data_IF_007935884383
#
_entry.id   IF_007935884383
#
_cell.length_a   1.000
_cell.length_b   1.000
_cell.length_c   1.000
_cell.angle_alpha   90.00
_cell.angle_beta   90.00
_cell.angle_gamma   90.00
#
_symmetry.space_group_name_H-M   'P 1'
#
loop_
_entity.id
_entity.type
_entity.pdbx_description
1 polymer ?
#
# COMPACT_ATOMS: atom_id res chain seq x y z
N UNK A 1 33.00 54.29 57.04
CA UNK A 1 32.24 53.82 58.85
C UNK A 1 31.28 52.60 58.36
N UNK A 2 32.87 51.12 58.01
CA UNK A 2 31.59 50.14 58.34
C UNK A 2 31.16 49.60 59.02
N UNK A 3 29.85 48.71 58.81
CA UNK A 3 28.92 48.45 59.84
C UNK A 3 28.43 47.35 58.85
N UNK A 4 29.17 46.04 59.01
CA UNK A 4 28.79 44.72 59.81
C UNK A 4 27.66 43.91 59.50
N UNK A 5 27.07 43.20 58.38
CA UNK A 5 26.67 41.87 58.07
C UNK A 5 25.73 41.35 59.58
N UNK A 6 24.82 41.19 59.68
CA UNK A 6 24.17 40.39 60.55
C UNK A 6 23.52 39.20 59.41
N UNK A 7 23.72 38.23 60.13
CA UNK A 7 23.79 36.94 59.35
C UNK A 7 22.45 35.94 60.37
N UNK A 8 21.19 36.80 59.76
CA UNK A 8 19.80 36.12 59.67
C UNK A 8 20.04 34.52 59.70
N UNK A 9 20.37 33.47 60.34
CA UNK A 9 20.25 31.62 60.56
C UNK A 9 18.48 31.72 60.96
N UNK A 10 17.91 32.40 60.60
CA UNK A 10 16.39 32.72 60.94
C UNK A 10 15.78 32.08 59.37
N UNK A 11 16.08 32.59 58.29
CA UNK A 11 15.38 32.21 57.00
C UNK A 11 15.44 30.49 56.61
N UNK A 12 16.88 30.16 56.87
CA UNK A 12 17.46 28.57 56.49
C UNK A 12 16.59 27.67 57.08
N UNK A 13 16.03 27.94 58.13
CA UNK A 13 15.07 26.58 58.72
C UNK A 13 13.77 26.43 58.28
N UNK A 14 13.07 27.48 57.70
CA UNK A 14 12.07 27.39 57.03
C UNK A 14 12.14 27.65 55.65
N UNK A 15 13.07 27.60 55.17
CA UNK A 15 13.22 27.51 53.55
C UNK A 15 13.22 26.10 53.03
N UNK A 16 13.48 24.69 54.27
CA UNK A 16 13.72 23.51 53.70
C UNK A 16 12.12 23.05 53.95
N UNK A 17 10.74 23.36 54.69
CA UNK A 17 9.33 22.94 54.58
C UNK A 17 9.06 24.03 53.91
N UNK A 18 9.07 25.01 53.78
CA UNK A 18 8.79 25.74 52.24
C UNK A 18 9.17 25.07 50.80
N UNK A 19 10.30 24.77 50.65
CA UNK A 19 10.68 24.02 49.33
C UNK A 19 9.79 22.50 49.38
N UNK A 20 9.59 21.63 50.17
CA UNK A 20 8.99 20.42 50.52
C UNK A 20 7.87 20.85 50.04
N UNK A 21 7.04 21.65 50.83
CA UNK A 21 5.76 22.62 50.30
C UNK A 21 5.27 22.68 49.22
N UNK A 22 6.19 23.14 47.78
CA UNK A 22 6.25 23.97 46.94
C UNK A 22 6.77 22.44 46.15
N UNK A 23 7.56 21.81 46.45
CA UNK A 23 7.57 20.31 45.78
C UNK A 23 6.50 19.36 45.58
N UNK A 24 5.74 19.21 47.29
CA UNK A 24 4.84 18.61 47.31
C UNK A 24 3.80 19.24 46.47
N UNK A 25 3.42 20.76 46.12
CA UNK A 25 2.30 21.07 45.38
C UNK A 25 2.38 20.79 43.69
N UNK A 26 3.97 20.98 43.21
CA UNK A 26 4.35 20.65 42.15
C UNK A 26 4.03 19.24 41.63
N UNK A 27 4.34 18.44 42.44
CA UNK A 27 3.98 16.87 42.41
C UNK A 27 2.35 16.86 42.52
N UNK A 28 2.10 16.84 43.23
CA UNK A 28 0.34 17.19 43.18
C UNK A 28 -0.02 17.35 41.92
N UNK A 29 0.57 18.94 41.93
CA UNK A 29 0.02 19.18 40.21
C UNK A 29 0.72 18.40 38.66
N UNK A 30 1.69 17.86 38.73
CA UNK A 30 1.92 17.40 38.14
C UNK A 30 1.22 15.62 38.04
N UNK A 31 0.50 15.00 39.27
CA UNK A 31 -0.04 13.79 39.16
C UNK A 31 -1.41 14.03 39.11
N UNK A 32 -2.26 15.74 39.33
CA UNK A 32 -3.51 15.76 38.98
C UNK A 32 -3.91 16.16 37.87
N UNK A 33 -2.98 16.34 37.02
CA UNK A 33 -2.71 16.72 35.74
C UNK A 33 -3.51 15.69 35.13
N UNK A 34 -4.42 16.17 34.24
CA UNK A 34 -5.28 15.30 33.45
C UNK A 34 -4.41 14.74 32.45
N UNK A 35 -4.11 13.39 31.93
CA UNK A 35 -3.34 13.19 30.41
C UNK A 35 -4.30 13.80 29.53
N UNK A 36 -4.04 14.22 28.79
CA UNK A 36 -4.81 14.76 27.57
C UNK A 36 -4.26 13.43 26.86
N UNK A 37 -5.22 12.74 26.65
CA UNK A 37 -5.05 11.15 25.20
C UNK A 37 -5.01 11.73 24.37
N UNK A 38 -4.14 12.00 23.15
CA UNK A 38 -4.41 12.25 21.99
C UNK A 38 -5.75 11.94 21.60
N UNK A 39 -7.04 12.70 21.56
CA UNK A 39 -8.46 12.36 21.06
C UNK A 39 -8.43 11.45 19.79
N UNK A 40 -8.60 10.11 19.83
CA UNK A 40 -8.84 9.52 18.81
C UNK A 40 -10.20 9.76 18.16
N UNK A 41 -9.78 9.48 17.01
CA UNK A 41 -11.18 9.94 16.19
C UNK A 41 -11.92 9.53 16.86
N UNK A 42 -13.37 10.38 17.17
CA UNK A 42 -14.53 9.85 17.67
C UNK A 42 -15.78 9.62 16.25
N UNK A 43 -16.05 8.55 16.49
CA UNK A 43 -17.57 8.76 15.59
C UNK A 43 -18.74 9.56 15.52
N UNK A 44 -18.94 10.18 14.46
CA UNK A 44 -19.66 11.21 14.39
C UNK A 44 -21.62 10.38 15.02
N UNK A 45 -21.77 11.34 16.55
CA UNK A 45 -22.98 10.80 16.97
C UNK A 45 -24.23 10.36 16.22
N UNK A 46 -24.76 11.47 14.92
CA UNK A 46 -25.37 11.90 13.97
C UNK A 46 -25.35 11.43 12.62
N UNK A 47 -24.56 10.31 12.62
CA UNK A 47 -24.01 9.36 11.43
C UNK A 47 -25.37 8.44 11.25
N UNK A 48 -26.13 8.79 10.13
CA UNK A 48 -27.16 7.59 9.59
C UNK A 48 -26.48 6.32 9.17
N UNK A 49 -26.72 5.04 9.24
CA UNK A 49 -26.60 4.35 8.14
C UNK A 49 -27.14 4.10 6.43
N UNK A 50 -26.38 4.23 5.32
CA UNK A 50 -26.88 4.70 4.25
C UNK A 50 -26.51 6.06 3.50
N UNK A 51 -26.74 5.50 2.37
CA UNK A 51 -26.89 6.87 1.54
C UNK A 51 -27.28 8.05 1.74
N UNK A 52 -27.20 9.32 1.66
CA UNK A 52 -28.05 10.71 1.73
C UNK A 52 -29.44 10.37 1.05
N UNK A 53 -30.28 11.18 1.58
CA UNK A 53 -31.74 10.86 1.56
C UNK A 53 -32.01 12.27 0.27
N UNK A 54 -32.55 11.29 -0.59
CA UNK A 54 -33.44 12.19 -1.60
C UNK A 54 -32.51 11.92 -3.31
N UNK A 55 -31.42 11.30 -3.41
CA UNK A 55 -31.25 9.81 -4.36
C UNK A 55 -32.02 9.57 -4.67
N UNK A 56 -31.87 9.70 -6.04
CA UNK A 56 -33.09 8.69 -7.43
C UNK A 56 -32.16 7.14 -7.35
N UNK A 57 -33.23 6.52 -7.73
CA UNK A 57 -32.45 4.38 -7.74
C UNK A 57 -32.13 4.63 -8.87
N UNK A 58 -31.84 5.38 -9.98
CA UNK A 58 -31.10 5.31 -11.09
C UNK A 58 -29.93 6.05 -10.74
N UNK A 59 -29.48 7.01 -10.05
CA UNK A 59 -28.17 7.24 -9.50
C UNK A 59 -27.66 6.56 -8.67
N UNK A 60 -27.94 5.38 -7.61
CA UNK A 60 -27.65 4.80 -6.70
C UNK A 60 -27.35 3.30 -7.63
N UNK A 61 -27.67 3.33 -8.41
CA UNK A 61 -27.54 2.27 -9.56
C UNK A 61 -26.20 2.68 -10.39
N UNK A 62 -26.20 3.79 -11.19
CA UNK A 62 -25.08 4.58 -11.78
C UNK A 62 -23.54 4.37 -10.67
N UNK A 63 -23.89 4.82 -9.43
CA UNK A 63 -23.04 4.82 -8.48
C UNK A 63 -22.51 3.32 -7.86
N UNK A 64 -23.17 2.64 -7.71
CA UNK A 64 -22.86 0.88 -7.30
C UNK A 64 -22.17 0.41 -8.62
N UNK A 65 -22.56 0.86 -10.11
CA UNK A 65 -22.06 0.03 -11.21
C UNK A 65 -20.42 0.64 -11.61
N UNK A 66 -20.27 1.92 -11.34
CA UNK A 66 -19.51 2.55 -11.32
C UNK A 66 -18.00 2.10 -10.12
N UNK A 67 -18.75 1.83 -9.37
CA UNK A 67 -17.82 1.55 -7.66
C UNK A 67 -17.15 -0.25 -8.39
N UNK A 68 -18.28 -0.85 -9.68
CA UNK A 68 -17.76 -1.78 -9.68
C UNK A 68 -17.03 -2.03 -11.03
N UNK A 69 -17.56 -0.62 -11.76
CA UNK A 69 -16.36 -0.49 -12.77
C UNK A 69 -14.72 -0.35 -12.13
N UNK A 70 -14.79 0.62 -11.88
CA UNK A 70 -13.68 0.78 -10.84
C UNK A 70 -13.02 0.28 -10.32
N UNK A 71 -13.65 -1.32 -9.79
CA UNK A 71 -13.18 -2.77 -9.34
C UNK A 71 -12.42 -3.35 -10.45
N UNK A 72 -13.16 -3.65 -11.52
CA UNK A 72 -12.55 -4.65 -12.23
C UNK A 72 -11.29 -4.29 -13.25
N UNK A 73 -10.94 -5.27 -12.98
CA UNK A 73 -9.23 -5.70 -13.77
C UNK A 73 -9.45 -6.92 -14.37
N UNK A 74 -9.32 -6.42 -16.13
CA UNK A 74 -9.53 -7.61 -16.68
C UNK A 74 -7.62 -7.83 -17.21
N UNK A 75 -7.50 -9.30 -17.04
CA UNK A 75 -6.05 -9.60 -17.28
C UNK A 75 -6.08 -10.13 -18.93
N UNK A 76 -5.13 -10.33 -19.70
CA UNK A 76 -5.59 -11.11 -20.81
C UNK A 76 -3.66 -11.18 -21.22
N UNK A 77 -3.25 -12.57 -21.44
CA UNK A 77 -1.64 -13.15 -21.35
C UNK A 77 -2.21 -14.51 -22.63
N UNK A 78 -1.61 -14.68 -22.71
CA UNK A 78 -1.00 -16.24 -23.93
C UNK A 78 -0.71 -16.99 -22.80
N UNK A 79 -1.21 -18.10 -22.44
CA UNK A 79 -0.93 -18.95 -21.23
C UNK A 79 0.05 -20.17 -21.81
N UNK A 80 -0.23 -19.86 -23.14
CA UNK A 80 0.61 -20.90 -23.83
C UNK A 80 2.14 -20.65 -24.85
N UNK A 81 2.71 -19.69 -24.21
CA UNK A 81 3.57 -18.50 -25.33
C UNK A 81 4.78 -19.76 -25.68
N UNK A 82 4.98 -19.78 -27.17
CA UNK A 82 6.17 -19.94 -27.92
C UNK A 82 7.61 -19.28 -27.89
N UNK A 83 8.42 -19.97 -27.85
CA UNK A 83 9.49 -19.28 -27.98
C UNK A 83 10.57 -20.17 -29.05
N UNK A 84 10.78 -19.29 -29.92
CA UNK A 84 12.42 -19.98 -30.80
C UNK A 84 13.37 -20.90 -29.83
N UNK A 85 13.74 -20.02 -29.26
CA UNK A 85 14.76 -20.55 -28.62
C UNK A 85 14.47 -19.74 -27.00
N UNK A 86 15.41 -19.74 -26.15
CA UNK A 86 15.27 -19.34 -25.09
C UNK A 86 16.16 -18.20 -24.54
N UNK A 87 16.77 -17.93 -25.55
CA UNK A 87 17.05 -16.36 -25.22
C UNK A 87 16.30 -15.66 -26.42
N UNK A 88 15.51 -16.02 -27.23
CA UNK A 88 14.75 -15.64 -28.58
C UNK A 88 13.60 -14.79 -27.98
N UNK A 89 12.77 -13.86 -28.02
CA UNK A 89 11.53 -13.19 -27.87
C UNK A 89 10.49 -13.89 -28.06
N UNK A 90 9.42 -14.37 -27.84
CA UNK A 90 8.44 -15.24 -27.47
C UNK A 90 7.17 -14.49 -27.34
N UNK A 91 6.00 -14.91 -27.97
CA UNK A 91 4.36 -14.46 -27.82
C UNK A 91 3.74 -14.83 -26.87
N UNK A 92 3.90 -13.16 -26.01
CA UNK A 92 3.37 -13.53 -24.33
C UNK A 92 2.33 -12.79 -24.75
N UNK A 93 1.74 -12.24 -25.44
CA UNK A 93 0.32 -11.40 -25.97
C UNK A 93 -0.07 -10.70 -24.79
N UNK A 94 0.79 -9.91 -23.68
CA UNK A 94 0.09 -9.14 -22.45
C UNK A 94 -0.64 -8.14 -23.30
N UNK A 95 -1.95 -7.65 -22.74
CA UNK A 95 -2.37 -6.48 -22.59
C UNK A 95 -3.18 -6.43 -21.51
N UNK A 96 -3.01 -4.63 -21.13
CA UNK A 96 -3.92 -4.02 -20.41
C UNK A 96 -5.31 -3.77 -21.21
N UNK A 97 -6.40 -4.04 -20.97
CA UNK A 97 -7.62 -3.37 -21.67
C UNK A 97 -7.92 -1.99 -21.27
N UNK A 98 -8.01 -1.45 -21.97
CA UNK A 98 -8.46 -0.26 -22.45
C UNK A 98 -9.92 0.01 -21.19
N UNK A 99 -10.28 -1.08 -20.43
CA UNK A 99 -11.42 -0.72 -19.49
C UNK A 99 -10.69 -0.87 -17.97
N UNK A 100 -9.19 -1.05 -18.21
CA UNK A 100 -8.80 -1.27 -16.53
C UNK A 100 -8.54 0.23 -16.70
N UNK A 101 -8.68 0.45 -14.89
CA UNK A 101 -8.05 1.75 -14.34
C UNK A 101 -6.67 1.93 -13.98
N UNK A 102 -5.80 1.39 -13.86
CA UNK A 102 -4.48 0.93 -13.01
C UNK A 102 -3.35 0.32 -14.31
N UNK A 103 -2.38 1.02 -13.82
CA UNK A 103 -0.87 0.40 -14.52
C UNK A 103 -0.93 -1.01 -14.01
N UNK A 104 -0.38 -1.97 -15.25
CA UNK A 104 0.02 -3.15 -15.08
C UNK A 104 1.13 -3.66 -15.28
N UNK A 105 1.58 -4.35 -14.11
CA UNK A 105 2.84 -5.09 -14.41
C UNK A 105 2.73 -6.54 -14.19
N UNK A 106 3.60 -7.28 -15.62
CA UNK A 106 3.48 -8.36 -15.52
C UNK A 106 4.49 -9.30 -15.01
N UNK A 107 4.93 -10.37 -14.11
CA UNK A 107 6.08 -11.04 -13.60
C UNK A 107 5.58 -12.59 -13.80
N UNK A 108 6.47 -13.59 -14.48
CA UNK A 108 6.20 -14.66 -14.75
C UNK A 108 7.00 -15.52 -13.55
N UNK A 109 6.89 -16.52 -13.10
CA UNK A 109 7.92 -17.40 -12.05
C UNK A 109 8.04 -18.64 -12.59
N UNK A 110 8.61 -19.42 -12.49
CA UNK A 110 8.15 -21.14 -12.83
C UNK A 110 8.29 -21.60 -11.55
N UNK A 111 7.26 -22.66 -11.62
CA UNK A 111 6.47 -23.31 -10.37
C UNK A 111 7.47 -24.27 -9.64
N UNK A 112 8.03 -24.91 -10.30
CA UNK A 112 9.16 -25.68 -9.16
C UNK A 112 10.24 -25.01 -8.71
N UNK A 113 10.71 -24.13 -9.58
CA UNK A 113 11.62 -23.44 -8.74
C UNK A 113 11.67 -22.54 -8.26
N UNK A 114 10.77 -21.29 -8.53
CA UNK A 114 10.27 -20.30 -7.77
C UNK A 114 10.93 -19.06 -8.43
N UNK A 115 11.49 -19.65 -9.57
CA UNK A 115 12.91 -18.20 -10.35
C UNK A 115 11.59 -17.70 -11.26
N UNK A 116 11.38 -16.12 -10.93
CA UNK A 116 10.81 -15.27 -11.72
C UNK A 116 11.77 -15.24 -13.06
N UNK A 117 11.42 -15.35 -13.87
CA UNK A 117 12.09 -15.56 -15.38
C UNK A 117 11.94 -14.37 -16.26
N UNK A 118 10.93 -13.32 -16.29
CA UNK A 118 10.27 -12.57 -16.69
C UNK A 118 9.56 -10.95 -15.89
N UNK A 119 10.05 -9.73 -16.51
CA UNK A 119 8.91 -8.51 -15.17
C UNK A 119 9.01 -7.54 -16.95
N UNK A 120 7.75 -7.50 -17.07
CA UNK A 120 7.25 -6.33 -17.97
C UNK A 120 7.77 -4.86 -17.15
N UNK A 121 7.52 -3.90 -18.12
CA UNK A 121 7.48 -2.78 -17.68
C UNK A 121 5.85 -2.33 -17.11
N UNK A 122 5.86 -1.32 -17.16
CA UNK A 122 4.24 -0.58 -16.33
C UNK A 122 3.20 -0.60 -17.34
N UNK A 123 2.77 -1.09 -17.90
CA UNK A 123 1.81 -0.92 -18.99
C UNK A 123 0.40 -0.31 -18.52
N UNK A 124 0.19 1.23 -19.76
CA UNK A 124 -0.70 1.87 -19.24
C UNK A 124 -2.48 1.20 -19.79
N UNK A 125 -3.47 1.71 -19.30
CA UNK A 125 -4.33 0.88 -19.89
C UNK A 125 -4.61 1.48 -21.53
N UNK A 126 -4.52 0.62 -22.44
CA UNK A 126 -5.26 0.36 -23.75
C UNK A 126 -3.51 0.27 -24.41
N UNK A 127 -2.76 -0.47 -23.23
CA UNK A 127 -1.79 -0.78 -23.87
C UNK A 127 -1.21 -2.42 -23.81
N UNK A 128 0.03 -2.80 -25.19
CA UNK A 128 -0.01 -4.14 -24.73
C UNK A 128 1.30 -4.73 -25.53
N UNK A 129 2.15 -5.51 -25.08
CA UNK A 129 3.12 -6.20 -25.50
C UNK A 129 3.01 -7.62 -26.06
N UNK A 130 2.98 -7.34 -27.78
CA UNK A 130 2.88 -8.63 -28.58
C UNK A 130 4.08 -9.99 -28.22
N UNK A 131 5.73 -9.39 -28.15
CA UNK A 131 6.17 -10.44 -27.85
C UNK A 131 7.23 -9.70 -26.62
N UNK A 132 8.13 -10.96 -25.77
CA UNK A 132 9.18 -10.07 -25.03
C UNK A 132 9.57 -11.57 -24.89
N UNK A 133 11.28 -10.98 -24.37
CA UNK A 133 12.11 -11.87 -24.32
C UNK A 133 12.61 -12.66 -22.43
N UNK A 134 12.52 -13.68 -21.87
CA UNK A 134 12.80 -13.71 -20.80
C UNK A 134 14.11 -12.82 -20.61
N UNK A 135 14.53 -13.20 -18.74
CA UNK A 135 15.69 -12.42 -18.34
C UNK A 135 16.40 -13.38 -18.16
N UNK A 136 16.50 -14.70 -18.55
CA UNK A 136 17.03 -15.92 -18.65
C UNK A 136 16.81 -16.60 -19.85
N UNK A 137 17.90 -17.24 -20.13
CA UNK A 137 17.87 -18.20 -21.51
C UNK A 137 17.57 -19.46 -20.59
N UNK A 138 16.30 -20.20 -20.91
CA UNK A 138 16.01 -21.59 -20.51
C UNK A 138 16.40 -22.56 -21.61
N UNK A 139 15.92 -23.72 -21.27
CA UNK A 139 16.27 -24.77 -22.40
C UNK A 139 15.43 -25.51 -23.31
N UNK A 140 15.64 -26.06 -24.37
CA UNK A 140 14.41 -26.74 -24.61
C UNK A 140 13.68 -27.47 -23.33
N UNK A 141 11.96 -27.36 -24.06
CA UNK A 141 10.99 -28.06 -22.77
C UNK A 141 9.88 -27.04 -22.59
N UNK A 142 9.35 -27.27 -22.04
CA UNK A 142 7.80 -27.05 -21.81
C UNK A 142 7.94 -26.55 -19.55
N UNK A 143 7.57 -25.29 -19.66
CA UNK A 143 7.71 -25.18 -18.02
C UNK A 143 6.16 -24.79 -17.48
N UNK A 144 5.87 -25.22 -16.63
CA UNK A 144 4.79 -24.86 -15.71
C UNK A 144 5.31 -23.30 -15.17
N UNK A 145 4.48 -22.16 -15.10
CA UNK A 145 4.55 -21.17 -14.77
C UNK A 145 3.32 -20.48 -14.48
N UNK A 146 3.48 -19.03 -13.57
CA UNK A 146 2.20 -18.30 -13.20
C UNK A 146 2.75 -17.20 -13.41
N UNK A 147 1.90 -16.47 -14.09
CA UNK A 147 1.77 -15.15 -14.65
C UNK A 147 0.89 -13.94 -13.47
N UNK A 148 2.05 -13.41 -12.55
CA UNK A 148 1.29 -12.59 -11.24
C UNK A 148 0.82 -11.03 -12.25
N UNK A 149 0.12 -10.41 -12.04
CA UNK A 149 -0.76 -9.54 -12.36
C UNK A 149 -0.69 -8.37 -11.30
N UNK A 150 0.47 -7.42 -11.51
CA UNK A 150 -0.22 -6.26 -10.61
C UNK A 150 -0.51 -5.29 -11.23
N UNK A 151 -1.70 -4.82 -10.21
CA UNK A 151 -1.94 -3.42 -10.59
C UNK A 151 -1.92 -1.99 -9.18
N UNK A 152 -1.21 -1.35 -10.06
CA UNK A 152 -0.97 -0.33 -9.26
C UNK A 152 -1.69 0.88 -10.00
N UNK A 153 -2.12 1.87 -9.02
CA UNK A 153 -2.55 3.80 -9.11
C UNK A 153 -1.84 4.27 -10.41
N UNK A 154 -2.10 5.21 -11.25
CA UNK A 154 -1.48 5.56 -12.37
C UNK A 154 -0.49 6.93 -11.15
N UNK A 155 -1.60 7.76 -10.42
CA UNK A 155 -1.04 8.82 -9.74
C UNK A 155 0.11 8.56 -9.34
N UNK A 156 -0.09 7.74 -8.03
CA UNK A 156 0.98 7.14 -6.64
C UNK A 156 1.72 5.67 -6.74
N UNK A 157 1.74 5.51 -8.27
CA UNK A 157 2.50 4.15 -8.02
C UNK A 157 1.99 3.15 -6.50
N UNK A 158 1.19 3.54 -6.48
CA UNK A 158 0.72 2.45 -5.38
C UNK A 158 0.36 1.07 -5.52
N UNK A 159 -0.01 -0.22 -4.78
CA UNK A 159 -0.15 -1.59 -5.02
C UNK A 159 -1.54 -1.55 -4.57
N UNK A 160 -2.55 -1.68 -5.67
CA UNK A 160 -3.94 -1.69 -5.00
C UNK A 160 -4.36 -3.39 -5.45
N UNK A 161 -3.74 -4.33 -6.06
CA UNK A 161 -4.55 -5.83 -6.44
C UNK A 161 -2.98 -6.36 -7.00
N UNK A 162 -3.51 -7.56 -6.77
CA UNK A 162 -2.80 -8.80 -7.79
C UNK A 162 -3.85 -9.73 -8.39
N UNK A 163 -3.35 -10.20 -9.57
CA UNK A 163 -4.01 -11.55 -9.65
C UNK A 163 -2.73 -12.58 -10.26
N UNK A 164 -3.45 -13.80 -10.65
CA UNK A 164 -2.53 -14.98 -10.90
C UNK A 164 -3.21 -15.75 -12.06
N UNK A 165 -2.48 -15.94 -13.43
CA UNK A 165 -2.99 -16.73 -13.69
C UNK A 165 -1.71 -18.18 -14.26
N UNK A 166 -2.38 -19.15 -14.76
CA UNK A 166 -1.52 -20.33 -14.78
C UNK A 166 -1.00 -20.66 -16.15
N UNK A 167 0.07 -20.85 -16.59
CA UNK A 167 0.75 -20.97 -18.16
C UNK A 167 1.51 -21.73 -18.38
N UNK A 168 2.09 -21.91 -19.17
CA UNK A 168 3.06 -23.44 -20.07
C UNK A 168 4.02 -22.63 -21.05
N UNK A 169 5.46 -22.07 -20.69
CA UNK A 169 6.19 -21.69 -21.50
C UNK A 169 7.20 -22.78 -22.47
N UNK A 170 6.61 -22.52 -23.64
CA UNK A 170 7.45 -23.91 -24.20
C UNK A 170 8.22 -22.92 -25.45
N UNK A 171 9.73 -23.76 -25.28
CA UNK A 171 10.96 -23.42 -25.65
C UNK A 171 11.38 -24.30 -26.88
N UNK A 172 11.32 -24.08 -27.75
CA UNK A 172 10.91 -24.80 -29.06
C UNK A 172 12.59 -25.61 -29.21
N UNK A 173 13.65 -24.66 -29.12
CA UNK A 173 14.95 -25.11 -29.88
C UNK A 173 15.98 -25.13 -28.29
#
# INVERSE_FOLDING_TARGET
MEEKTKKNGGAVKWAFPVVILILVGVIAWLLLRPQEQPAGLTRAADAQLGQLEGKTEEQIVEELNRIVEEGMFNISINTQPEFPDGSSPGNLCIENSPANHYLMVVEITLNDTGEKVYTSGALEPNYHIQEAKLDRALAKGTYPATATFYAYTADTQELVGTAGAEMQLIIQN
#
